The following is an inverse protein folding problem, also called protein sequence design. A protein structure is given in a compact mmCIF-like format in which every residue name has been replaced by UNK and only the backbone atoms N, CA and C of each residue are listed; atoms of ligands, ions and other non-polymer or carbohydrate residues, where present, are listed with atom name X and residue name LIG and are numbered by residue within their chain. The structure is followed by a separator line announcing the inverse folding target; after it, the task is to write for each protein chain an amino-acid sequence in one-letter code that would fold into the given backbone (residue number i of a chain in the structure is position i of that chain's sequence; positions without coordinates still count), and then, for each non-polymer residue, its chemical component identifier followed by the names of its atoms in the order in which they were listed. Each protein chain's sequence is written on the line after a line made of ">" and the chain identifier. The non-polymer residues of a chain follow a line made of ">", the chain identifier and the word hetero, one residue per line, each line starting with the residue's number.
data_IF_605576184648
#
_entry.id   IF_605576184648
#
_cell.length_a   1.000
_cell.length_b   1.000
_cell.length_c   1.000
_cell.angle_alpha   90.00
_cell.angle_beta   90.00
_cell.angle_gamma   90.00
#
_symmetry.space_group_name_H-M   'P 1'
#
loop_
_entity.id
_entity.type
_entity.pdbx_description
1 polymer ?
#
# COMPACT_ATOMS: atom_id res chain seq x y z
N UNK A 1 27.10 -4.62 7.29
CA UNK A 1 27.36 -3.31 6.59
C UNK A 1 26.07 -2.62 6.64
N UNK A 2 26.27 -1.65 7.43
CA UNK A 2 25.08 -0.47 7.37
C UNK A 2 25.35 0.45 6.31
N UNK A 3 24.75 0.25 5.03
CA UNK A 3 25.13 0.99 3.80
C UNK A 3 24.29 2.31 4.14
N UNK A 4 24.85 3.46 4.05
CA UNK A 4 24.28 4.92 4.13
C UNK A 4 23.86 5.04 2.89
N UNK A 5 22.03 5.52 3.36
CA UNK A 5 21.30 5.22 2.42
C UNK A 5 20.35 6.29 1.82
N UNK A 6 21.11 7.54 2.07
CA UNK A 6 20.66 8.88 1.98
C UNK A 6 20.39 9.36 0.56
N UNK A 7 20.58 8.71 -0.93
CA UNK A 7 20.71 8.77 -2.09
C UNK A 7 20.24 7.80 -2.60
N UNK A 8 19.57 6.82 -2.11
CA UNK A 8 19.15 5.78 -2.53
C UNK A 8 17.35 5.87 -3.60
N UNK A 9 16.64 4.86 -4.63
CA UNK A 9 16.00 5.13 -5.54
C UNK A 9 14.87 4.93 -4.38
N UNK A 10 15.34 4.07 -3.41
CA UNK A 10 14.42 3.43 -2.27
C UNK A 10 14.20 5.19 -1.27
N UNK A 11 15.24 6.02 -0.77
CA UNK A 11 15.03 7.11 -0.55
C UNK A 11 14.27 7.92 -1.15
N UNK A 12 14.34 7.82 -2.33
CA UNK A 12 13.59 8.50 -2.73
C UNK A 12 12.22 8.85 -3.13
N UNK A 13 11.92 7.15 -3.05
CA UNK A 13 10.58 6.67 -3.28
C UNK A 13 9.49 6.86 -1.82
N UNK A 14 10.31 7.03 -1.16
CA UNK A 14 9.97 6.90 0.39
C UNK A 14 9.56 8.54 1.06
N UNK A 15 10.52 9.58 0.26
CA UNK A 15 10.40 10.99 0.43
C UNK A 15 8.99 11.26 -0.52
N UNK A 16 8.82 10.34 -1.96
CA UNK A 16 7.82 11.11 -2.25
C UNK A 16 6.48 10.59 -2.03
N UNK A 17 6.63 9.38 -1.03
CA UNK A 17 5.58 8.81 -0.65
C UNK A 17 4.88 9.44 0.44
N UNK A 18 6.01 9.84 1.31
CA UNK A 18 5.60 10.65 2.52
C UNK A 18 5.29 11.84 2.48
N UNK A 19 5.39 12.67 1.29
CA UNK A 19 4.94 13.73 0.78
C UNK A 19 3.37 13.84 -0.36
N UNK A 20 3.02 12.48 -0.66
CA UNK A 20 2.12 12.39 -0.94
C UNK A 20 2.20 12.34 -2.72
N UNK A 21 3.76 12.70 -3.06
CA UNK A 21 3.82 13.25 -4.82
C UNK A 21 3.59 12.32 -5.55
N UNK A 22 2.77 11.90 -6.55
CA UNK A 22 2.64 10.92 -7.45
C UNK A 22 3.79 11.18 -8.26
N UNK A 23 4.23 12.41 -8.50
CA UNK A 23 5.62 12.74 -10.08
C UNK A 23 6.59 12.40 -9.26
N UNK A 24 7.12 12.69 -8.13
CA UNK A 24 8.53 12.31 -7.61
C UNK A 24 8.41 10.69 -7.18
N UNK A 25 7.26 10.13 -7.48
CA UNK A 25 6.96 8.58 -6.97
C UNK A 25 7.08 7.68 -8.39
N UNK A 26 6.40 8.27 -9.39
CA UNK A 26 6.78 7.90 -10.72
C UNK A 26 7.79 7.60 -11.01
N UNK A 27 8.82 9.35 -10.98
CA UNK A 27 10.50 9.32 -11.30
C UNK A 27 11.08 8.31 -10.76
N UNK A 28 10.65 7.53 -9.87
CA UNK A 28 11.58 6.75 -8.99
C UNK A 28 11.77 5.10 -9.36
N UNK A 29 10.79 5.27 -10.73
CA UNK A 29 10.40 3.67 -11.09
C UNK A 29 10.84 2.99 -12.44
N UNK A 30 11.16 2.02 -12.79
CA UNK A 30 11.72 1.67 -14.05
C UNK A 30 10.27 2.00 -15.21
N UNK A 31 10.23 1.76 -16.62
CA UNK A 31 9.70 2.04 -16.85
C UNK A 31 8.48 1.22 -17.27
N UNK A 32 8.71 0.00 -17.31
CA UNK A 32 8.22 -1.26 -17.12
C UNK A 32 8.03 -2.02 -15.55
N UNK A 33 7.99 -1.25 -14.69
CA UNK A 33 7.81 -1.77 -13.13
C UNK A 33 6.35 -1.98 -12.63
N UNK A 34 6.53 -3.14 -12.37
CA UNK A 34 5.00 -4.07 -11.50
C UNK A 34 4.81 -3.94 -10.08
N UNK A 35 3.85 -3.39 -9.98
CA UNK A 35 3.28 -2.86 -8.26
C UNK A 35 2.31 -4.86 -8.54
N UNK A 36 2.53 -4.96 -7.24
CA UNK A 36 1.80 -6.92 -6.90
C UNK A 36 1.37 -6.11 -6.31
N UNK A 37 -0.20 -6.52 -6.08
CA UNK A 37 -0.77 -5.63 -4.89
C UNK A 37 -1.25 -6.75 -3.74
N UNK A 38 -1.41 -5.87 -2.29
CA UNK A 38 -1.52 -6.95 -1.20
C UNK A 38 -3.08 -7.49 -1.04
N UNK A 39 -4.16 -7.03 -2.16
CA UNK A 39 -5.28 -7.44 -1.98
C UNK A 39 -6.07 -8.80 -3.07
N UNK A 40 -5.11 -8.71 -4.11
CA UNK A 40 -5.63 -10.00 -5.27
C UNK A 40 -4.20 -10.67 -5.88
N UNK A 41 -4.04 -11.87 -5.94
CA UNK A 41 -2.75 -12.50 -6.39
C UNK A 41 -2.39 -12.49 -7.61
N UNK A 42 -3.85 -12.20 -8.52
CA UNK A 42 -3.51 -11.79 -10.12
C UNK A 42 -3.29 -10.60 -9.91
N UNK A 43 -3.52 -9.44 -9.57
CA UNK A 43 -3.68 -8.22 -9.28
C UNK A 43 -2.55 -7.15 -9.73
N UNK A 44 -2.02 -7.34 -10.73
CA UNK A 44 -0.72 -6.38 -10.73
C UNK A 44 -0.98 -5.18 -11.66
N UNK A 45 -0.19 -4.10 -11.81
CA UNK A 45 -0.32 -2.99 -12.32
C UNK A 45 1.48 -2.96 -12.64
N UNK A 46 1.37 -2.60 -14.25
CA UNK A 46 2.37 -3.01 -15.17
C UNK A 46 2.59 -1.42 -15.46
N UNK A 47 3.81 -0.96 -15.62
CA UNK A 47 4.49 0.31 -16.37
C UNK A 47 3.92 1.15 -15.43
N UNK A 48 4.68 2.52 -15.96
CA UNK A 48 4.58 3.67 -15.17
C UNK A 48 3.11 4.06 -15.30
N UNK A 49 2.61 3.92 -15.93
CA UNK A 49 1.16 4.73 -16.63
C UNK A 49 -0.34 4.36 -15.24
N UNK A 50 -0.09 2.67 -15.44
CA UNK A 50 -1.31 2.24 -14.32
C UNK A 50 -0.43 2.15 -12.56
N UNK A 51 0.61 2.60 -12.76
CA UNK A 51 1.29 2.78 -10.78
C UNK A 51 1.12 3.92 -10.71
N UNK A 52 0.63 5.04 -11.53
CA UNK A 52 0.81 6.86 -11.42
C UNK A 52 -1.20 6.28 -11.31
N UNK A 53 -2.00 5.98 -11.56
CA UNK A 53 -3.03 6.01 -11.57
C UNK A 53 -3.44 5.10 -10.03
N UNK A 54 -2.92 4.27 -10.17
CA UNK A 54 -3.27 3.72 -8.91
C UNK A 54 -2.56 4.15 -7.53
N UNK A 55 -1.89 5.00 -7.53
CA UNK A 55 -1.01 5.80 -6.38
C UNK A 55 -1.84 7.25 -6.47
N UNK A 56 -2.33 7.27 -7.50
CA UNK A 56 -3.02 8.88 -7.47
C UNK A 56 -4.56 7.96 -6.61
N UNK A 57 -5.33 7.17 -6.58
CA UNK A 57 -5.99 7.10 -5.82
C UNK A 57 -6.01 6.70 -4.20
N UNK A 58 -4.49 5.88 -4.07
CA UNK A 58 -3.86 5.79 -2.94
C UNK A 58 -3.58 6.52 -1.75
N UNK A 59 -3.00 8.11 -2.60
CA UNK A 59 -2.40 9.29 -2.03
C UNK A 59 -4.04 9.99 -1.64
N UNK A 60 -4.54 9.84 -2.32
CA UNK A 60 -5.89 10.34 -2.39
C UNK A 60 -6.71 10.52 -1.21
N UNK A 61 -6.52 8.99 -0.46
CA UNK A 61 -7.26 8.43 0.51
C UNK A 61 -6.30 8.03 1.88
N UNK A 62 -5.41 7.66 1.51
CA UNK A 62 -4.72 7.75 2.63
C UNK A 62 -4.10 8.99 3.60
N UNK A 63 -3.45 8.82 4.72
CA UNK A 63 -2.72 10.21 5.00
C UNK A 63 -1.82 9.44 6.55
N UNK A 64 -1.17 10.46 6.66
CA UNK A 64 0.30 10.08 7.80
C UNK A 64 0.86 8.96 7.22
N UNK A 65 1.45 9.13 6.05
CA UNK A 65 2.18 7.83 5.80
C UNK A 65 3.59 8.11 6.20
N UNK A 66 4.24 7.51 6.81
CA UNK A 66 5.65 7.48 7.71
C UNK A 66 6.30 5.98 7.46
N UNK A 67 7.32 6.21 7.04
CA UNK A 67 8.16 4.92 6.96
C UNK A 67 8.72 5.06 8.35
N UNK A 68 9.28 3.66 8.63
CA UNK A 68 9.49 3.36 9.59
C UNK A 68 10.93 2.53 9.80
N UNK A 69 11.09 1.57 8.49
CA UNK A 69 12.03 0.84 8.55
C UNK A 69 12.74 0.63 6.84
N UNK A 70 13.98 0.41 6.87
CA UNK A 70 13.85 0.12 5.03
C UNK A 70 15.69 -0.44 5.47
N UNK A 71 15.45 -1.62 5.06
CA UNK A 71 16.31 -2.87 5.20
C UNK A 71 16.48 -3.53 4.14
N UNK A 72 17.90 -4.38 3.70
CA UNK A 72 18.34 -4.76 2.66
C UNK A 72 19.45 -4.47 2.36
N UNK A 73 19.49 -4.65 0.72
CA UNK A 73 20.75 -4.70 -0.14
C UNK A 73 20.52 -3.47 -0.87
N UNK A 74 21.55 -3.32 -1.93
CA UNK A 74 21.41 -2.31 -2.86
C UNK A 74 20.07 -2.70 -4.04
N UNK A 75 19.58 -4.24 -4.19
CA UNK A 75 18.97 -4.38 -5.03
C UNK A 75 17.25 -4.38 -5.00
N UNK A 76 17.32 -5.60 -3.30
CA UNK A 76 16.43 -6.08 -2.42
C UNK A 76 15.81 -5.43 -1.56
N UNK A 77 15.12 -4.28 -1.21
CA UNK A 77 14.61 -3.65 -0.23
C UNK A 77 13.12 -3.83 0.46
N UNK A 78 13.46 -3.96 1.83
CA UNK A 78 12.26 -3.95 2.58
C UNK A 78 11.89 -2.92 2.79
N UNK A 79 10.61 -2.10 3.10
CA UNK A 79 10.29 -0.44 3.16
C UNK A 79 9.09 -1.04 4.22
N UNK A 80 8.61 -0.43 5.59
CA UNK A 80 7.86 -0.85 6.65
C UNK A 80 7.39 0.43 6.72
N UNK A 81 6.33 1.07 7.11
CA UNK A 81 5.54 2.57 7.13
C UNK A 81 4.26 1.81 7.85
N UNK A 82 3.60 3.54 8.58
CA UNK A 82 2.47 3.07 9.08
C UNK A 82 1.83 4.24 8.16
N UNK A 83 0.38 4.09 7.83
CA UNK A 83 -0.62 4.90 7.40
C UNK A 83 -1.79 4.69 8.26
N UNK A 84 -2.82 6.22 7.94
CA UNK A 84 -4.13 6.24 8.18
C UNK A 84 -5.02 6.21 7.16
N UNK A 85 -6.02 5.29 7.07
CA UNK A 85 -7.03 5.25 6.45
C UNK A 85 -8.30 6.31 7.15
N UNK A 86 -8.74 7.07 7.08
CA UNK A 86 -9.13 7.92 7.69
C UNK A 86 -9.31 7.68 9.49
N UNK A 87 -10.00 7.12 10.58
CA UNK A 87 -9.71 6.54 11.72
C UNK A 87 -8.95 5.15 12.13
N UNK A 88 -9.04 4.47 11.13
CA UNK A 88 -8.26 3.06 10.69
C UNK A 88 -6.33 2.88 10.83
N UNK A 89 -5.64 3.11 11.54
CA UNK A 89 -4.08 2.48 11.30
C UNK A 89 -3.35 1.64 10.88
N UNK A 90 -3.55 1.66 9.73
CA UNK A 90 -2.40 0.53 8.75
C UNK A 90 -1.20 0.51 8.87
N UNK A 91 -0.46 -0.81 8.95
CA UNK A 91 0.90 -1.01 9.18
C UNK A 91 0.96 -1.50 7.33
N UNK A 92 1.89 -1.27 6.60
CA UNK A 92 2.47 -2.08 5.21
C UNK A 92 3.63 -1.91 5.89
N UNK A 93 3.99 -3.52 4.56
CA UNK A 93 5.34 -3.82 4.19
C UNK A 93 5.30 -3.39 2.83
N UNK A 94 6.67 -3.39 1.97
CA UNK A 94 6.94 -3.59 0.73
C UNK A 94 8.00 -3.63 0.88
N UNK A 95 8.01 -4.64 -0.23
CA UNK A 95 9.82 -5.80 -0.94
C UNK A 95 9.81 -4.62 -2.02
N UNK A 96 10.68 -3.90 -3.04
CA UNK A 96 11.02 -3.65 -3.67
C UNK A 96 12.59 -3.93 -4.25
N UNK A 97 12.62 -4.21 -5.96
CA UNK A 97 13.33 -4.62 -6.42
C UNK A 97 13.94 -3.70 -7.42
N UNK A 98 15.14 -3.04 -7.25
CA UNK A 98 16.02 -2.15 -7.44
C UNK A 98 16.81 -2.51 -9.08
N UNK A 99 16.69 -2.18 -10.24
CA UNK A 99 17.37 -2.26 -11.39
C UNK A 99 18.72 -1.94 -11.04
N UNK A 100 19.19 -2.07 -12.46
CA UNK A 100 20.90 -1.88 -12.45
C UNK A 100 21.36 -0.27 -12.67
N UNK A 101 19.97 0.03 -13.46
CA UNK A 101 20.02 1.60 -13.38
C UNK A 101 19.74 2.61 -12.02
N UNK A 102 19.09 1.63 -11.60
CA UNK A 102 18.69 2.49 -9.74
C UNK A 102 17.51 3.06 -9.82
N UNK A 103 16.91 2.08 -10.86
CA UNK A 103 15.29 2.00 -11.01
C UNK A 103 14.38 1.00 -9.99
N UNK A 104 13.36 1.57 -9.51
CA UNK A 104 12.08 0.42 -9.29
C UNK A 104 11.44 -0.33 -10.01
N UNK A 105 12.11 -1.71 -10.31
CA UNK A 105 11.59 -2.92 -11.22
C UNK A 105 9.94 -3.60 -10.77
N UNK A 106 10.47 -3.77 -9.26
CA UNK A 106 9.23 -4.32 -8.89
C UNK A 106 9.02 -3.76 -7.95
N UNK A 107 7.73 -4.12 -6.84
CA UNK A 107 7.01 -3.45 -5.80
C UNK A 107 6.12 -4.83 -5.47
N UNK A 108 6.19 -5.44 -4.10
CA UNK A 108 5.66 -6.30 -3.42
C UNK A 108 4.92 -5.68 -2.22
N UNK A 109 3.72 -5.42 -2.08
CA UNK A 109 3.04 -5.47 -1.02
C UNK A 109 2.16 -6.10 0.04
N UNK A 110 2.21 -6.19 1.09
CA UNK A 110 1.30 -6.64 2.14
C UNK A 110 1.02 -5.52 3.46
N UNK A 111 -0.42 -5.83 3.82
CA UNK A 111 -0.51 -4.67 4.51
C UNK A 111 -1.32 -5.33 6.02
N UNK A 112 -1.23 -4.93 6.87
CA UNK A 112 -1.80 -5.22 8.32
C UNK A 112 -2.68 -3.81 8.95
N UNK A 113 -3.49 -4.16 9.65
CA UNK A 113 -4.24 -5.81 10.20
C UNK A 113 -5.64 -5.67 8.98
N UNK A 114 -5.92 -6.97 9.35
CA UNK A 114 -7.45 -7.37 7.99
C UNK A 114 -8.18 -6.29 8.41
N UNK A 115 -8.87 -6.05 9.28
CA UNK A 115 -9.77 -4.54 9.11
C UNK A 115 -8.98 -3.62 8.17
N UNK A 116 -7.57 -2.99 8.49
CA UNK A 116 -7.12 -2.09 7.54
C UNK A 116 -7.12 -2.11 6.15
N UNK A 117 -6.52 -3.71 5.83
CA UNK A 117 -7.15 -4.38 4.57
C UNK A 117 -8.14 -3.94 3.85
N UNK A 118 -9.45 -4.45 4.38
CA UNK A 118 -10.95 -4.74 4.03
C UNK A 118 -10.83 -3.18 3.79
N UNK A 119 -10.73 -2.54 5.11
CA UNK A 119 -11.37 -0.64 4.74
C UNK A 119 -10.72 0.24 3.92
N UNK A 120 -9.24 -0.55 3.01
CA UNK A 120 -8.65 -0.17 1.81
C UNK A 120 -9.05 -0.74 0.84
N UNK A 121 -9.74 -2.13 0.31
CA UNK A 121 -10.60 -1.86 -0.85
C UNK A 121 -11.83 -1.42 -0.46
N UNK A 122 -12.57 -1.27 0.30
CA UNK A 122 -13.73 -0.49 0.32
C UNK A 122 -13.65 0.99 -0.68
N UNK A 123 -12.24 1.68 0.33
CA UNK A 123 -11.70 2.83 -0.49
C UNK A 123 -11.59 2.77 -1.98
N UNK A 124 -10.62 2.17 -2.08
CA UNK A 124 -9.92 1.90 -3.65
C UNK A 124 -10.61 1.39 -4.36
N UNK A 125 -11.79 0.14 -4.30
CA UNK A 125 -12.16 -0.82 -5.39
C UNK A 125 -13.22 0.26 -5.62
N UNK A 126 -13.66 0.94 -5.59
CA UNK A 126 -14.95 2.32 -5.95
C UNK A 126 -14.18 3.36 -7.02
N UNK A 127 -12.85 3.33 -6.70
CA UNK A 127 -11.87 4.25 -7.34
C UNK A 127 -11.37 3.25 -8.68
N UNK A 128 -10.83 2.70 -8.49
CA UNK A 128 -10.37 1.66 -9.73
C UNK A 128 -11.19 1.22 -10.51
N UNK A 129 -12.52 0.93 -9.99
CA UNK A 129 -13.64 0.47 -10.90
C UNK A 129 -14.36 1.85 -11.62
N UNK A 130 -14.25 2.90 -11.13
CA UNK A 130 -14.48 4.25 -12.16
C UNK A 130 -13.13 4.06 -13.37
N UNK A 131 -12.22 4.20 -13.45
CA UNK A 131 -11.42 4.03 -14.13
C UNK A 131 -11.39 3.33 -15.38
N UNK A 132 -12.25 1.75 -14.81
CA UNK A 132 -12.46 1.34 -16.40
C UNK A 132 -13.50 1.60 -16.91
N UNK A 133 -14.53 3.06 -17.08
CA UNK A 133 -15.51 3.11 -17.44
C UNK A 133 -17.18 2.29 -17.74
N UNK A 134 -16.87 1.69 -16.57
CA UNK A 134 -18.60 0.47 -16.40
C UNK A 134 -19.34 1.08 -15.35
N UNK A 135 -20.59 1.44 -16.13
CA UNK A 135 -21.12 2.30 -14.92
C UNK A 135 -21.87 1.28 -14.31
N UNK A 136 -22.16 1.75 -13.08
CA UNK A 136 -22.67 0.81 -11.94
C UNK A 136 -21.62 -0.39 -11.23
N UNK A 137 -20.56 -0.60 -11.50
CA UNK A 137 -19.25 -1.22 -10.84
C UNK A 137 -18.77 -0.46 -9.90
N UNK A 138 -18.37 0.46 -9.42
CA UNK A 138 -18.15 0.96 -8.44
C UNK A 138 -19.15 1.11 -7.33
N UNK A 139 -20.36 0.59 -7.77
CA UNK A 139 -21.83 0.60 -6.36
C UNK A 139 -21.68 -0.66 -6.40
N UNK A 140 -21.41 -1.52 -6.96
CA UNK A 140 -21.43 -3.36 -6.85
C UNK A 140 -20.11 -3.57 -6.07
N UNK A 141 -18.91 -3.01 -6.27
CA UNK A 141 -17.82 -3.02 -5.44
C UNK A 141 -17.78 -2.64 -4.48
N UNK A 142 -18.62 -1.85 -4.07
CA UNK A 142 -18.80 -1.02 -2.92
C UNK A 142 -19.65 -1.82 -1.65
N UNK A 143 -20.88 -2.19 -2.39
CA UNK A 143 -21.86 -3.52 -2.03
C UNK A 143 -21.30 -4.88 -1.33
N UNK A 144 -20.40 -4.96 -1.78
CA UNK A 144 -19.54 -6.11 -1.60
C UNK A 144 -18.51 -5.83 -0.53
N UNK A 145 -18.26 -5.05 -0.91
CA UNK A 145 -16.83 -4.64 0.04
C UNK A 145 -17.23 -4.14 1.60
N UNK A 146 -18.20 -3.49 1.62
CA UNK A 146 -18.11 -2.43 2.57
C UNK A 146 -18.90 -3.99 3.90
N UNK A 147 -19.66 -4.39 3.25
CA UNK A 147 -20.12 -5.27 4.82
C UNK A 147 -18.88 -6.35 5.59
N UNK A 148 -17.94 -6.94 4.82
CA UNK A 148 -16.72 -7.21 5.27
C UNK A 148 -15.85 -6.18 5.55
N UNK A 149 -15.72 -4.88 5.46
CA UNK A 149 -14.87 -4.31 6.45
C UNK A 149 -15.58 -3.82 8.05
N UNK A 150 -17.11 -4.13 7.89
CA UNK A 150 -17.97 -3.95 9.05
C UNK A 150 -17.35 -5.01 9.76
N UNK A 151 -17.42 -6.39 9.22
CA UNK A 151 -17.00 -7.70 10.02
C UNK A 151 -15.62 -7.73 10.76
N UNK A 152 -14.68 -7.33 9.74
CA UNK A 152 -13.26 -7.89 9.99
C UNK A 152 -13.57 -6.54 11.13
N UNK A 153 -13.73 -5.34 11.10
CA UNK A 153 -13.65 -4.32 12.19
C UNK A 153 -14.45 -4.29 13.55
N UNK A 154 -15.24 -5.20 13.64
CA UNK A 154 -15.92 -5.49 14.90
C UNK A 154 -15.31 -6.71 15.46
N UNK A 155 -14.46 -7.76 14.65
CA UNK A 155 -13.74 -9.68 14.55
C UNK A 155 -13.05 -8.81 15.71
N UNK A 156 -11.90 -7.27 15.31
CA UNK A 156 -10.27 -7.21 15.47
C UNK A 156 -11.03 -6.25 16.58
N UNK A 157 -12.02 -5.36 17.01
CA UNK A 157 -11.69 -4.35 18.23
C UNK A 157 -12.56 -5.06 19.38
N UNK A 158 -13.63 -5.81 18.88
CA UNK A 158 -14.92 -6.64 20.12
C UNK A 158 -14.23 -7.69 19.91
N UNK A 159 -13.55 -8.91 19.33
CA UNK A 159 -13.44 -10.52 19.50
C UNK A 159 -11.98 -11.11 20.15
N UNK A 160 -11.11 -10.09 19.25
CA UNK A 160 -9.61 -10.42 19.58
C UNK A 160 -9.32 -9.79 21.21
N UNK A 161 -9.94 -8.71 21.39
CA UNK A 161 -9.29 -8.72 22.85
C UNK A 161 -9.84 -10.05 24.17
N UNK A 162 -10.93 -10.16 23.57
CA UNK A 162 -11.55 -12.17 24.27
C UNK A 162 -10.79 -12.90 24.21
N UNK A 163 -9.57 -13.25 22.93
CA UNK A 163 -8.46 -14.34 22.43
C UNK A 163 -7.16 -14.04 23.38
N UNK A 164 -7.01 -12.83 23.11
CA UNK A 164 -5.91 -12.34 23.98
C UNK A 164 -5.97 -12.07 25.37
N UNK A 165 -5.34 -13.08 26.04
CA UNK A 165 -5.32 -13.21 27.91
C UNK A 165 -4.54 -11.65 27.61
N UNK A 166 -5.21 -10.69 28.57
CA UNK A 166 -4.44 -9.88 29.17
C UNK A 166 -3.16 -10.61 30.08
N UNK A 167 -1.93 -10.13 29.71
CA UNK A 167 -0.72 -10.27 30.00
C UNK A 167 -0.84 -9.98 31.73
N UNK A 168 -0.61 -10.42 32.93
CA UNK A 168 -0.14 -9.68 34.19
C UNK A 168 0.76 -8.81 34.09
N UNK A 169 0.87 -7.18 35.01
CA UNK A 169 1.52 -6.40 34.45
C UNK A 169 2.50 -6.89 35.58
#
# INVERSE_FOLDING_TARGET
>A
MIVHIQDSPAAAYRRAGEAHDVDALVATLADDVVFRSPLSANAAFKGKEQVRELFSVVFGVLSDLRYQKDVGDERTRALTATARLGRQEIHEAAVVEVGEDGLIEEITMWIRPLPGLTAMMAALGPGLARATGRPGLPWLVAAAVKPLAVMTRFGDRTLVPLLTRKRPR
#
